data_IF_475784538552
#
_entry.id   IF_475784538552
#
_cell.length_a   1.000
_cell.length_b   1.000
_cell.length_c   1.000
_cell.angle_alpha   90.00
_cell.angle_beta   90.00
_cell.angle_gamma   90.00
#
_symmetry.space_group_name_H-M   'P 1'
#
loop_
_entity.id
_entity.type
_entity.pdbx_description
1 polymer ?
#
# COMPACT_ATOMS: atom_id res chain seq x y z
N UNK A 1 -4.68 -0.05 8.18
CA UNK A 1 -5.67 -0.54 9.10
C UNK A 1 -6.04 -1.62 8.69
N UNK A 2 -7.03 -2.02 7.58
CA UNK A 2 -7.65 -2.96 7.01
C UNK A 2 -7.13 -4.69 7.42
N UNK A 3 -5.24 -4.42 7.61
CA UNK A 3 -4.97 -5.51 7.65
C UNK A 3 -4.97 -5.94 9.31
N UNK A 4 -4.97 -5.26 10.38
CA UNK A 4 -5.27 -5.58 11.24
C UNK A 4 -6.95 -6.32 11.52
N UNK A 5 -8.03 -6.28 10.80
CA UNK A 5 -9.08 -7.09 10.63
C UNK A 5 -8.67 -8.41 9.86
N UNK A 6 -8.16 -8.28 8.45
CA UNK A 6 -7.56 -9.44 8.25
C UNK A 6 -6.63 -10.33 9.13
N UNK A 7 -6.03 -10.03 9.93
CA UNK A 7 -4.64 -10.91 10.92
C UNK A 7 -5.90 -11.72 11.65
N UNK A 8 -6.38 -10.85 12.26
CA UNK A 8 -7.10 -11.40 13.45
C UNK A 8 -8.76 -12.51 12.66
N UNK A 9 -8.81 -12.40 11.55
CA UNK A 9 -9.79 -13.28 10.65
C UNK A 9 -9.06 -14.70 10.63
N UNK A 10 -7.45 -14.60 11.05
CA UNK A 10 -6.68 -15.97 11.44
C UNK A 10 -7.17 -16.92 12.28
N UNK A 11 -7.87 -16.26 13.54
CA UNK A 11 -8.07 -16.69 14.88
C UNK A 11 -6.98 -16.66 15.65
N UNK A 12 -5.73 -15.67 15.84
CA UNK A 12 -5.18 -15.54 16.63
C UNK A 12 -5.03 -14.09 17.49
N UNK A 13 -4.60 -14.75 18.86
CA UNK A 13 -4.46 -13.42 19.86
C UNK A 13 -4.07 -12.26 19.49
N UNK A 14 -3.91 -10.91 20.18
CA UNK A 14 -3.55 -10.04 20.04
C UNK A 14 -1.73 -9.48 20.07
N UNK A 15 -1.66 -10.32 20.79
CA UNK A 15 -0.05 -10.75 21.11
C UNK A 15 0.92 -11.39 19.35
N UNK A 16 -0.01 -12.48 19.52
CA UNK A 16 0.92 -13.37 17.81
C UNK A 16 0.23 -12.48 17.15
N UNK A 17 -0.85 -11.43 16.92
CA UNK A 17 -1.41 -10.67 15.72
C UNK A 17 -0.28 -9.55 15.66
N UNK A 18 0.13 -9.30 16.44
CA UNK A 18 1.22 -7.80 16.75
C UNK A 18 2.75 -8.28 16.34
N UNK A 19 3.21 -9.33 16.61
CA UNK A 19 4.21 -10.25 16.65
C UNK A 19 4.06 -10.45 14.99
N UNK A 20 3.27 -11.08 14.33
CA UNK A 20 3.17 -11.21 12.64
C UNK A 20 2.65 -10.10 11.92
N UNK A 21 2.43 -8.92 12.21
CA UNK A 21 2.34 -7.70 11.94
C UNK A 21 3.91 -6.95 11.65
N UNK A 22 4.50 -6.74 13.14
CA UNK A 22 5.72 -5.81 13.00
C UNK A 22 6.60 -7.01 12.32
N UNK A 23 6.60 -7.94 12.89
CA UNK A 23 8.04 -8.66 11.98
C UNK A 23 7.56 -8.71 10.39
N UNK A 24 6.51 -9.08 9.80
CA UNK A 24 5.99 -9.53 8.77
C UNK A 24 6.22 -7.99 7.88
N UNK A 25 6.08 -7.09 8.55
CA UNK A 25 6.08 -5.76 7.75
C UNK A 25 8.01 -5.36 7.50
N UNK A 26 8.56 -5.66 8.69
CA UNK A 26 10.31 -5.36 8.83
C UNK A 26 10.87 -6.37 7.82
N UNK A 27 10.65 -7.40 8.10
CA UNK A 27 11.50 -8.27 7.43
C UNK A 27 11.23 -8.52 5.77
N UNK A 28 9.88 -8.01 5.19
CA UNK A 28 9.23 -7.98 3.67
C UNK A 28 10.17 -6.56 3.28
N UNK A 29 9.71 -5.29 4.18
CA UNK A 29 10.38 -4.04 3.77
C UNK A 29 12.05 -4.42 3.37
N UNK A 30 12.36 -5.00 4.60
CA UNK A 30 14.12 -5.29 4.61
C UNK A 30 14.80 -6.10 2.95
N UNK A 31 13.78 -6.94 2.81
CA UNK A 31 13.85 -8.09 1.82
C UNK A 31 13.60 -7.46 0.08
N UNK A 32 12.96 -5.82 0.13
CA UNK A 32 12.97 -5.02 -0.81
C UNK A 32 13.82 -4.52 -0.80
N UNK A 33 14.31 -3.85 0.19
CA UNK A 33 15.88 -2.95 0.13
C UNK A 33 16.81 -3.39 -0.22
N UNK A 34 16.79 -5.04 0.39
CA UNK A 34 18.20 -5.69 -0.41
C UNK A 34 18.25 -5.39 -2.07
N UNK A 35 16.89 -5.79 -2.83
CA UNK A 35 16.69 -5.75 -4.14
C UNK A 35 16.86 -4.25 -4.46
N UNK A 36 16.88 -3.43 -4.32
CA UNK A 36 16.46 -1.86 -4.67
C UNK A 36 17.98 -1.78 -4.51
N UNK A 37 18.95 -2.35 -3.82
CA UNK A 37 20.74 -2.06 -4.04
C UNK A 37 21.12 -2.61 -5.97
N UNK A 38 20.28 -3.38 -6.14
CA UNK A 38 20.52 -3.62 -7.51
C UNK A 38 20.21 -2.51 -8.77
N UNK A 39 19.16 -1.38 -8.32
CA UNK A 39 18.79 -0.45 -8.98
C UNK A 39 19.94 1.02 -9.09
N UNK A 40 20.33 0.75 -7.86
CA UNK A 40 21.57 1.76 -7.84
C UNK A 40 22.64 1.01 -8.35
N UNK A 41 23.12 0.16 -8.21
CA UNK A 41 24.32 -0.21 -8.89
C UNK A 41 24.23 -0.53 -10.19
N UNK A 42 22.83 -0.80 -11.07
CA UNK A 42 22.60 -1.22 -12.10
C UNK A 42 22.35 0.11 -13.12
N UNK A 43 21.58 0.85 -12.47
CA UNK A 43 21.00 2.39 -13.00
C UNK A 43 19.59 1.74 -13.54
N UNK A 44 18.87 0.85 -13.39
CA UNK A 44 18.35 0.18 -14.17
C UNK A 44 16.74 -0.48 -13.31
N UNK A 45 15.67 -0.06 -14.35
CA UNK A 45 14.45 -0.97 -13.44
C UNK A 45 14.74 -2.20 -13.25
N UNK A 46 13.63 -2.60 -11.87
CA UNK A 46 13.85 -4.29 -11.54
C UNK A 46 13.62 -5.06 -12.80
N UNK A 47 13.25 -4.91 -13.58
CA UNK A 47 12.88 -6.40 -14.44
C UNK A 47 13.75 -6.04 -15.59
N UNK A 48 14.74 -5.25 -15.76
CA UNK A 48 15.95 -4.45 -16.64
C UNK A 48 16.59 -5.40 -15.85
N UNK A 49 17.23 -5.13 -14.80
CA UNK A 49 18.27 -5.79 -14.01
C UNK A 49 18.32 -7.45 -13.80
N UNK A 50 16.96 -7.56 -13.61
CA UNK A 50 17.01 -9.57 -13.36
C UNK A 50 16.96 -10.27 -14.56
N UNK A 51 17.25 -9.79 -16.21
CA UNK A 51 17.88 -10.35 -16.90
C UNK A 51 19.30 -10.93 -16.66
N UNK A 52 20.07 -10.26 -15.72
CA UNK A 52 21.19 -10.38 -15.34
C UNK A 52 20.94 -12.03 -15.04
N UNK A 53 20.34 -12.20 -14.17
CA UNK A 53 19.63 -13.28 -13.53
C UNK A 53 19.11 -15.00 -14.43
N UNK A 54 18.31 -14.36 -15.29
CA UNK A 54 17.22 -15.08 -16.04
C UNK A 54 17.46 -14.91 -17.77
N UNK A 55 18.56 -14.25 -18.16
CA UNK A 55 19.05 -13.72 -19.49
C UNK A 55 17.39 -12.97 -20.12
N UNK A 56 17.74 -12.29 -21.23
CA UNK A 56 16.55 -11.48 -21.81
C UNK A 56 15.39 -12.43 -22.68
N UNK A 57 15.56 -13.55 -22.78
CA UNK A 57 14.33 -14.27 -23.27
C UNK A 57 13.83 -14.76 -22.10
N UNK A 58 14.54 -14.81 -20.97
CA UNK A 58 13.81 -16.03 -19.95
C UNK A 58 13.30 -14.67 -18.75
N UNK A 59 13.72 -13.57 -18.80
CA UNK A 59 13.28 -12.84 -18.25
C UNK A 59 11.96 -12.34 -18.82
N UNK A 60 11.45 -12.73 -19.78
CA UNK A 60 9.94 -12.45 -20.05
C UNK A 60 9.12 -12.94 -19.19
N UNK A 61 9.02 -14.10 -18.64
CA UNK A 61 8.12 -15.08 -17.65
C UNK A 61 8.15 -14.18 -16.75
N UNK A 62 9.03 -13.96 -15.80
CA UNK A 62 8.58 -12.83 -14.66
C UNK A 62 8.47 -11.95 -14.86
N UNK A 63 8.99 -10.96 -15.86
CA UNK A 63 8.26 -9.63 -16.11
C UNK A 63 6.69 -9.45 -16.84
N UNK A 64 6.19 -10.79 -17.53
CA UNK A 64 4.76 -10.96 -17.47
C UNK A 64 4.16 -10.76 -15.64
N UNK A 65 4.53 -11.91 -14.70
CA UNK A 65 4.32 -12.25 -14.04
C UNK A 65 4.13 -10.82 -12.78
N UNK A 66 5.40 -9.94 -13.46
CA UNK A 66 5.35 -8.82 -12.59
C UNK A 66 4.34 -7.75 -13.12
N UNK A 67 4.20 -7.93 -14.28
CA UNK A 67 3.56 -6.54 -14.86
C UNK A 67 1.35 -6.87 -14.43
N UNK A 68 1.19 -8.50 -14.26
CA UNK A 68 0.07 -8.92 -14.03
C UNK A 68 -0.26 -8.61 -12.46
N UNK A 69 0.83 -8.43 -11.98
CA UNK A 69 0.84 -8.50 -10.37
C UNK A 69 0.53 -7.26 -10.33
N UNK A 70 1.24 -5.98 -10.67
CA UNK A 70 1.33 -4.56 -10.81
C UNK A 70 -0.38 -3.88 -11.15
N UNK A 71 -1.21 -4.70 -12.35
CA UNK A 71 -2.44 -4.24 -12.78
C UNK A 71 -3.13 -4.81 -11.78
N UNK A 72 -2.76 -6.14 -11.17
CA UNK A 72 -4.08 -6.45 -9.96
C UNK A 72 -4.22 -5.52 -8.93
N UNK A 73 -3.02 -4.92 -8.44
CA UNK A 73 -2.87 -4.13 -7.05
C UNK A 73 -3.41 -2.46 -8.09
N UNK A 74 -2.67 -2.27 -8.51
CA UNK A 74 -3.06 -1.12 -9.50
C UNK A 74 -5.33 -0.82 -9.41
N UNK A 75 -5.58 -1.97 -9.60
CA UNK A 75 -7.26 -1.98 -10.05
C UNK A 75 -7.42 -1.74 -8.54
N UNK A 76 -7.06 -2.75 -7.91
CA UNK A 76 -7.31 -2.84 -6.43
C UNK A 76 -7.36 -1.84 -5.56
N UNK A 77 -6.31 -0.63 -5.98
CA UNK A 77 -6.08 0.61 -4.94
C UNK A 77 -7.54 1.35 -5.47
N UNK A 78 -7.05 1.21 -7.20
CA UNK A 78 -8.28 2.25 -7.91
C UNK A 78 -9.29 2.27 -7.26
N UNK A 79 -9.99 0.82 -7.53
CA UNK A 79 -12.04 0.07 -6.80
C UNK A 79 -11.61 0.80 -5.49
N UNK A 80 -10.80 0.80 -4.23
CA UNK A 80 -10.99 0.99 -2.73
C UNK A 80 -11.06 3.23 -2.82
N UNK A 81 -10.08 3.49 -3.66
CA UNK A 81 -10.58 4.99 -4.29
C UNK A 81 -11.79 5.32 -4.50
N UNK A 82 -12.24 4.62 -5.70
CA UNK A 82 -13.78 4.97 -5.90
C UNK A 82 -14.56 4.85 -4.78
N UNK A 83 -14.91 3.56 -4.20
CA UNK A 83 -15.56 3.73 -2.85
C UNK A 83 -15.17 4.54 -2.30
N UNK A 84 -14.13 4.82 -1.47
CA UNK A 84 -13.82 5.95 -0.54
C UNK A 84 -14.10 7.50 -0.85
N UNK A 85 -14.32 7.53 -2.22
CA UNK A 85 -14.92 8.94 -3.06
C UNK A 85 -16.41 8.75 -2.95
N UNK A 86 -16.85 7.66 -3.22
CA UNK A 86 -18.27 7.59 -3.15
C UNK A 86 -18.90 7.68 -1.46
N UNK A 87 -18.04 7.71 -0.77
CA UNK A 87 -18.31 7.66 0.87
C UNK A 87 -18.49 8.77 1.38
N UNK A 88 -17.28 9.63 0.94
CA UNK A 88 -17.71 11.19 0.88
C UNK A 88 -18.77 11.30 0.73
N UNK A 89 -18.82 11.73 -0.54
CA UNK A 89 -19.91 12.47 -1.50
C UNK A 89 -21.82 11.81 -0.65
N UNK A 90 -21.30 10.40 -0.03
CA UNK A 90 -22.57 10.10 0.45
C UNK A 90 -23.09 10.53 1.91
N UNK A 91 -21.62 10.75 2.87
CA UNK A 91 -21.90 11.17 4.03
C UNK A 91 -21.28 12.65 4.35
N UNK A 92 -21.20 13.49 2.99
CA UNK A 92 -21.88 15.16 2.77
C UNK A 92 -22.79 15.17 2.67
N UNK A 93 -23.65 14.25 2.63
CA UNK A 93 -25.43 14.48 1.85
C UNK A 93 -25.61 14.88 0.36
N UNK A 94 -24.66 14.99 -0.12
CA UNK A 94 -24.53 15.45 -1.83
C UNK A 94 -24.94 14.59 -2.49
N UNK A 95 -24.41 13.28 -3.23
CA UNK A 95 -25.48 12.65 -4.21
C UNK A 95 -25.03 11.41 -3.86
N UNK A 96 -25.50 10.41 -4.27
CA UNK A 96 -25.06 8.81 -4.20
C UNK A 96 -26.19 7.84 -5.44
N UNK A 97 -25.03 6.81 -5.05
CA UNK A 97 -25.57 5.93 -6.11
C UNK A 97 -24.37 5.64 -7.38
N UNK A 98 -25.09 4.71 -8.32
CA UNK A 98 -24.06 4.00 -9.41
C UNK A 98 -23.57 4.89 -10.08
N UNK A 99 -24.40 6.28 -10.31
CA UNK A 99 -23.73 7.76 -11.29
C UNK A 99 -22.54 8.24 -10.41
N UNK A 100 -22.50 8.15 -9.28
CA UNK A 100 -21.44 8.48 -8.46
C UNK A 100 -19.87 8.20 -8.72
N UNK A 101 -20.22 6.50 -8.21
CA UNK A 101 -19.18 5.34 -8.72
C UNK A 101 -18.39 5.67 -9.38
N UNK A 102 -19.67 5.86 -11.21
CA UNK A 102 -19.18 5.81 -12.25
C UNK A 102 -18.19 7.23 -12.56
N UNK A 103 -18.44 8.15 -12.26
CA UNK A 103 -18.03 9.44 -12.78
C UNK A 103 -16.61 9.46 -11.83
N UNK A 104 -16.23 9.07 -10.54
CA UNK A 104 -15.45 8.90 -9.51
C UNK A 104 -14.76 7.73 -10.05
N UNK A 105 -14.58 6.72 -10.86
CA UNK A 105 -14.14 6.01 -11.39
C UNK A 105 -13.02 6.54 -12.69
N UNK A 106 -14.28 7.25 -13.70
CA UNK A 106 -13.23 8.00 -14.47
C UNK A 106 -12.18 9.19 -13.91
N UNK A 107 -12.73 10.24 -13.25
CA UNK A 107 -12.11 10.76 -12.44
C UNK A 107 -11.02 10.42 -11.82
N UNK A 108 -11.06 9.18 -10.88
CA UNK A 108 -9.67 8.33 -10.20
C UNK A 108 -8.60 7.76 -11.79
N UNK A 109 -9.12 6.92 -12.93
CA UNK A 109 -8.69 6.36 -13.66
C UNK A 109 -7.64 7.79 -13.81
N UNK A 110 -8.31 8.92 -14.71
CA UNK A 110 -7.51 9.89 -15.08
C UNK A 110 -6.52 10.37 -14.20
N UNK A 111 -6.56 10.79 -13.49
CA UNK A 111 -5.68 11.27 -12.07
C UNK A 111 -4.29 10.20 -11.96
N UNK A 112 -4.79 8.80 -12.43
CA UNK A 112 -3.94 8.23 -11.49
C UNK A 112 -2.95 7.77 -12.53
N UNK A 113 -3.45 8.00 -14.30
CA UNK A 113 -3.01 7.82 -15.65
C UNK A 113 -2.34 9.57 -15.66
N UNK A 114 -2.55 10.44 -15.43
CA UNK A 114 -2.04 11.69 -15.52
C UNK A 114 -0.45 11.86 -14.41
N UNK A 115 -0.70 11.28 -13.42
CA UNK A 115 0.24 11.39 -12.41
C UNK A 115 1.16 9.97 -12.69
N UNK A 116 0.81 8.89 -13.54
CA UNK A 116 2.08 8.08 -13.67
C UNK A 116 2.77 8.45 -15.11
N UNK A 117 1.95 9.27 -15.99
CA UNK A 117 2.59 9.74 -17.30
C UNK A 117 3.52 11.20 -16.91
N UNK A 118 3.59 11.91 -15.62
CA UNK A 118 3.90 12.95 -15.33
C UNK A 118 5.51 12.77 -15.02
N UNK A 119 5.91 11.50 -15.14
CA UNK A 119 7.47 10.94 -14.76
C UNK A 119 7.75 11.22 -13.22
N UNK A 120 9.35 10.69 -12.75
CA UNK A 120 9.54 10.14 -11.72
C UNK A 120 9.75 11.61 -10.37
N UNK A 121 10.60 13.09 -11.29
CA UNK A 121 11.03 14.17 -10.34
C UNK A 121 8.77 14.14 -10.07
N UNK A 122 7.91 14.62 -10.70
CA UNK A 122 6.56 15.18 -10.36
C UNK A 122 6.30 14.18 -9.49
N UNK A 123 6.16 12.67 -9.46
CA UNK A 123 5.96 11.62 -8.74
C UNK A 123 6.57 12.28 -7.41
N UNK A 124 7.67 12.08 -7.21
CA UNK A 124 8.75 12.58 -6.12
C UNK A 124 8.13 13.63 -5.15
N UNK A 125 8.13 14.89 -5.93
CA UNK A 125 7.37 15.87 -5.33
C UNK A 125 5.60 15.54 -4.85
N UNK A 126 5.25 15.28 -5.21
CA UNK A 126 4.02 14.46 -4.88
C UNK A 126 3.73 14.01 -3.82
N UNK A 127 5.00 12.75 -3.76
CA UNK A 127 4.98 11.92 -2.68
C UNK A 127 5.24 12.08 -1.67
N UNK A 128 6.65 13.25 -1.44
CA UNK A 128 6.84 14.19 -0.11
C UNK A 128 5.94 15.46 0.35
N UNK A 129 4.49 15.48 -0.46
CA UNK A 129 3.76 16.28 0.08
C UNK A 129 2.70 15.72 0.76
N UNK A 130 2.24 14.35 -0.62
CA UNK A 130 0.77 13.53 0.68
C UNK A 130 1.71 13.26 1.45
N UNK A 131 3.32 12.42 1.87
CA UNK A 131 3.66 11.88 3.20
C UNK A 131 3.51 12.44 4.31
N UNK A 132 3.66 14.09 3.94
CA UNK A 132 3.51 15.16 5.32
C UNK A 132 1.78 15.14 5.52
N UNK A 133 1.15 15.44 4.27
CA UNK A 133 0.00 15.42 4.96
C UNK A 133 -0.93 14.33 5.52
N UNK A 134 -0.54 13.30 4.80
CA UNK A 134 -0.63 11.70 5.14
C UNK A 134 -0.35 11.35 6.56
N UNK A 135 0.68 11.66 7.00
CA UNK A 135 1.18 11.65 8.54
C UNK A 135 0.34 12.41 9.28
N UNK A 136 0.39 13.97 9.43
CA UNK A 136 -0.39 14.48 9.99
C UNK A 136 -1.42 14.20 10.08
N UNK A 137 -2.18 13.70 9.06
CA UNK A 137 -3.68 13.66 9.06
C UNK A 137 -3.66 11.85 10.22
N UNK A 138 -3.43 11.27 9.71
CA UNK A 138 -2.66 10.09 10.63
C UNK A 138 -2.76 9.70 12.30
N UNK A 139 -1.61 11.17 12.64
CA UNK A 139 -1.53 11.27 14.11
C UNK A 139 -2.55 11.41 14.07
N UNK A 140 -3.26 12.40 13.48
CA UNK A 140 -4.69 12.74 14.34
C UNK A 140 -5.72 11.73 14.44
N UNK A 141 -5.47 10.97 13.73
CA UNK A 141 -6.47 9.87 13.48
C UNK A 141 -6.54 8.82 14.57
N UNK A 142 -4.89 8.46 14.98
CA UNK A 142 -4.59 7.54 15.61
C UNK A 142 -4.87 8.09 17.12
N UNK A 143 -5.16 9.53 17.48
CA UNK A 143 -5.30 10.06 19.08
C UNK A 143 -6.55 10.19 18.71
N UNK A 144 -7.50 10.15 18.10
CA UNK A 144 -9.04 10.44 17.93
C UNK A 144 -9.51 8.98 18.41
N UNK A 145 -8.73 8.14 17.67
CA UNK A 145 -9.72 6.08 17.62
C UNK A 145 -9.13 5.79 18.87
N UNK A 146 -7.71 6.31 19.61
CA UNK A 146 -7.69 5.94 21.40
C UNK A 146 -8.63 5.24 22.16
N UNK A 147 -9.72 5.67 22.24
CA UNK A 147 -10.75 6.10 23.09
C UNK A 147 -11.93 4.71 22.79
N UNK A 148 -11.64 4.48 21.53
CA UNK A 148 -12.56 3.39 21.06
C UNK A 148 -11.93 1.88 21.33
N UNK A 149 -11.12 2.16 21.70
CA UNK A 149 -10.30 0.48 22.13
C UNK A 149 -10.83 0.07 23.36
N UNK A 150 -11.35 -0.73 23.19
CA UNK A 150 -11.60 -1.95 24.14
C UNK A 150 -10.12 -2.83 24.55
N UNK A 151 -9.72 -2.42 25.98
CA UNK A 151 -8.78 -3.07 25.77
C UNK A 151 -8.66 -4.39 26.70
N UNK A 152 -9.83 -4.51 27.46
CA UNK A 152 -10.51 -5.96 27.88
C UNK A 152 -10.76 -6.54 26.96
N UNK A 153 -11.13 -6.46 26.13
CA UNK A 153 -11.60 -7.69 25.19
C UNK A 153 -10.57 -7.82 24.35
N UNK A 154 -9.40 -7.02 23.29
CA UNK A 154 -8.54 -6.88 22.95
C UNK A 154 -7.16 -8.00 23.22
N UNK A 155 -7.12 -7.68 24.72
CA UNK A 155 -6.00 -8.68 25.70
C UNK A 155 -6.56 -9.49 25.93
N UNK A 156 -7.97 -10.49 26.29
CA UNK A 156 -8.40 -11.21 26.39
C UNK A 156 -9.09 -12.43 25.16
N UNK A 157 -8.54 -11.82 23.40
CA UNK A 157 -8.36 -12.58 22.45
C UNK A 157 -7.48 -13.79 23.01
N UNK A 158 -8.63 -15.51 22.48
CA UNK A 158 -7.77 -16.54 22.33
C UNK A 158 -6.63 -16.90 21.19
N UNK A 159 -5.64 -17.43 22.23
CA UNK A 159 -4.50 -17.60 21.43
C UNK A 159 -5.08 -18.67 19.96
N UNK A 160 -4.35 -18.42 19.00
CA UNK A 160 -4.53 -19.57 18.09
C UNK A 160 -3.60 -20.48 17.83
N UNK A 161 -3.32 -21.43 16.78
CA UNK A 161 -1.99 -22.28 16.35
C UNK A 161 -1.33 -21.35 16.06
N UNK A 162 -0.10 -22.28 16.01
CA UNK A 162 1.43 -21.58 15.80
C UNK A 162 0.77 -20.81 14.00
N UNK A 163 0.59 -21.80 13.24
CA UNK A 163 0.05 -21.97 11.45
C UNK A 163 -0.84 -20.69 11.55
N UNK A 164 -1.79 -20.62 12.01
CA UNK A 164 -2.30 -19.37 11.71
C UNK A 164 -1.63 -17.91 11.95
N UNK A 165 -0.75 -17.82 12.95
CA UNK A 165 0.24 -16.79 13.06
C UNK A 165 1.22 -16.27 12.08
N UNK A 166 1.80 -17.99 11.55
CA UNK A 166 2.68 -17.91 10.30
C UNK A 166 1.90 -17.27 8.70
N UNK A 167 0.71 -17.89 8.66
CA UNK A 167 -0.29 -17.44 7.52
C UNK A 167 -0.31 -15.88 7.62
N UNK A 168 -1.21 -15.10 8.66
CA UNK A 168 -0.84 -13.68 9.14
C UNK A 168 0.22 -13.04 8.78
N UNK A 169 1.08 -13.63 9.48
CA UNK A 169 2.95 -13.16 9.01
C UNK A 169 2.74 -13.05 7.48
N UNK A 170 2.80 -14.12 7.04
CA UNK A 170 3.38 -14.54 5.32
C UNK A 170 2.17 -13.33 4.05
N UNK A 171 0.78 -13.66 4.65
CA UNK A 171 0.02 -12.49 4.60
C UNK A 171 0.60 -10.82 4.33
N UNK A 172 0.66 -10.43 5.24
CA UNK A 172 1.22 -9.33 5.74
C UNK A 172 2.67 -9.11 5.07
N UNK A 173 3.14 -9.95 4.80
CA UNK A 173 4.55 -10.28 4.12
C UNK A 173 4.43 -9.83 2.84
N UNK A 174 2.99 -10.63 2.07
CA UNK A 174 2.76 -10.29 0.52
C UNK A 174 2.22 -8.96 0.54
N UNK A 175 1.36 -8.62 1.24
CA UNK A 175 0.77 -7.36 0.81
C UNK A 175 1.53 -5.86 1.51
N UNK A 176 2.65 -6.41 1.83
CA UNK A 176 3.73 -4.86 2.04
C UNK A 176 4.92 -5.25 1.70
N UNK A 177 5.85 -5.56 1.87
CA UNK A 177 7.50 -5.14 0.91
C UNK A 177 7.53 -6.41 0.57
N UNK A 178 6.94 -7.77 0.26
CA UNK A 178 7.21 -8.36 -0.63
C UNK A 178 6.05 -8.29 -2.16
N UNK A 179 4.85 -7.05 -1.98
CA UNK A 179 4.22 -6.60 -2.97
C UNK A 179 4.64 -5.65 -3.76
N UNK A 180 5.88 -4.99 -3.17
CA UNK A 180 6.57 -3.83 -3.77
C UNK A 180 8.15 -4.39 -4.58
N UNK A 181 8.63 -5.49 -4.47
CA UNK A 181 9.87 -6.53 -4.19
C UNK A 181 10.65 -6.55 -5.97
N UNK A 182 9.00 -6.58 -6.70
CA UNK A 182 9.46 -6.85 -7.68
C UNK A 182 9.80 -5.06 -9.21
N UNK A 183 9.36 -4.30 -8.26
CA UNK A 183 9.31 -2.79 -8.78
C UNK A 183 10.47 -2.60 -7.71
N UNK A 184 10.89 -2.86 -6.73
CA UNK A 184 12.00 -2.28 -5.91
C UNK A 184 13.12 -1.10 -6.19
N UNK A 185 13.56 -1.94 -7.68
CA UNK A 185 14.72 -0.63 -8.08
C UNK A 185 14.61 0.40 -9.09
N UNK A 186 13.04 0.11 -9.18
CA UNK A 186 12.69 1.37 -9.98
C UNK A 186 12.75 2.71 -10.09
N UNK A 187 12.92 2.74 -8.14
CA UNK A 187 13.11 3.99 -7.53
C UNK A 187 14.36 4.04 -6.87
N UNK A 188 15.24 3.18 -6.83
CA UNK A 188 16.85 3.31 -6.27
C UNK A 188 17.32 3.52 -7.95
N UNK A 189 16.85 3.32 -8.22
CA UNK A 189 18.25 3.34 -9.74
C UNK A 189 18.28 4.87 -10.12
N UNK A 190 17.67 5.37 -9.64
CA UNK A 190 17.84 7.39 -9.94
C UNK A 190 19.04 7.95 -8.19
N UNK A 191 19.41 6.80 -7.38
CA UNK A 191 20.54 6.78 -6.46
C UNK A 191 22.10 7.09 -6.87
N UNK A 192 22.30 7.91 -6.36
CA UNK A 192 24.06 8.09 -6.83
C UNK A 192 24.57 6.72 -6.24
N UNK A 193 25.52 6.54 -7.59
CA UNK A 193 26.64 5.05 -7.46
C UNK A 193 26.97 5.24 -6.02
N UNK A 194 27.62 6.30 -5.77
CA UNK A 194 28.42 6.49 -4.70
C UNK A 194 27.93 5.95 -3.04
N UNK A 195 26.36 6.31 -3.03
CA UNK A 195 25.32 6.06 -1.87
C UNK A 195 25.18 5.04 -1.04
N UNK A 196 25.49 4.94 -0.02
CA UNK A 196 26.09 3.24 0.67
C UNK A 196 24.98 2.27 0.36
N UNK A 197 25.20 1.36 0.00
CA UNK A 197 24.36 -0.06 0.01
C UNK A 197 23.73 -0.17 1.61
N UNK A 198 23.93 0.03 2.56
CA UNK A 198 23.38 -0.48 3.52
C UNK A 198 22.35 0.72 3.80
N UNK A 199 22.37 1.88 3.94
CA UNK A 199 21.83 3.11 3.72
C UNK A 199 20.66 3.38 3.10
N UNK A 200 20.29 2.81 1.80
CA UNK A 200 19.83 2.23 0.74
C UNK A 200 18.36 1.31 1.68
N UNK A 201 18.98 0.17 2.25
CA UNK A 201 18.15 -1.04 2.91
C UNK A 201 17.98 -0.47 4.40
N UNK A 202 17.90 0.75 5.15
CA UNK A 202 17.67 1.15 6.48
C UNK A 202 16.73 1.72 6.20
N UNK A 203 16.73 2.70 4.92
CA UNK A 203 15.55 3.91 4.58
C UNK A 203 14.87 3.26 3.99
N UNK A 204 14.72 2.22 3.27
CA UNK A 204 14.03 1.14 2.66
C UNK A 204 12.73 0.66 3.83
N UNK A 205 13.73 -0.21 4.82
CA UNK A 205 12.75 -0.47 5.71
C UNK A 205 12.73 0.10 6.63
N UNK A 206 12.83 1.30 7.61
CA UNK A 206 12.50 1.89 7.83
C UNK A 206 11.34 2.69 7.90
N UNK A 207 11.45 3.29 6.44
CA UNK A 207 10.17 4.10 5.80
C UNK A 207 9.11 3.53 5.39
N UNK A 208 9.57 2.14 4.72
CA UNK A 208 8.55 1.41 4.56
C UNK A 208 7.76 0.54 5.66
N UNK A 209 8.17 0.37 6.98
CA UNK A 209 8.08 -0.31 7.98
C UNK A 209 6.79 0.82 8.59
N UNK A 210 7.62 1.73 8.92
CA UNK A 210 7.06 2.71 10.13
C UNK A 210 5.40 2.93 9.97
N UNK A 211 5.01 3.37 8.86
CA UNK A 211 3.68 3.85 8.00
C UNK A 211 2.70 2.39 9.04
N UNK A 212 2.81 1.30 7.78
CA UNK A 212 2.70 0.25 8.02
C UNK A 212 1.99 -0.39 9.74
N UNK A 213 3.32 -0.15 10.26
CA UNK A 213 3.45 -0.90 11.83
C UNK A 213 2.62 -0.03 12.43
N UNK A 214 2.62 1.34 12.61
CA UNK A 214 1.50 1.86 12.91
C UNK A 214 0.03 1.55 12.97
N UNK A 215 0.02 1.67 11.42
CA UNK A 215 -1.48 1.57 11.25
C UNK A 215 -2.35 0.10 11.11
N UNK A 216 -1.64 -1.10 11.00
CA UNK A 216 -1.87 -2.18 11.04
C UNK A 216 -2.01 -2.33 12.39
N UNK A 217 -1.26 -2.07 14.10
CA UNK A 217 -1.42 -1.80 15.04
C UNK A 217 -2.90 -1.55 15.41
N UNK A 218 -2.64 -0.58 15.09
CA UNK A 218 -3.96 0.62 15.56
C UNK A 218 -5.41 0.13 14.88
N UNK A 219 -5.64 -0.83 13.54
CA UNK A 219 -6.33 -1.48 12.94
C UNK A 219 -6.62 -2.84 13.97
N UNK A 220 -5.47 -3.61 14.58
CA UNK A 220 -5.76 -4.50 15.13
C UNK A 220 -6.25 -4.34 16.68
N UNK A 221 -5.84 -3.25 17.18
CA UNK A 221 -6.70 -2.88 18.36
C UNK A 221 -8.40 -2.24 18.20
N UNK A 222 -8.38 -1.94 16.98
CA UNK A 222 -9.99 -1.28 16.90
C UNK A 222 -10.66 -2.43 16.47
N UNK A 223 -9.99 -3.37 15.24
CA UNK A 223 -10.57 -4.67 15.24
C UNK A 223 -10.69 -5.72 16.06
N UNK A 224 -9.92 -5.98 16.97
CA UNK A 224 -10.20 -6.48 17.77
C UNK A 224 -10.82 -5.98 19.65
N UNK A 225 -11.02 -4.98 18.99
CA UNK A 225 -12.45 -4.33 20.55
C UNK A 225 -13.76 -4.62 19.97
N UNK A 226 -14.07 -4.72 18.47
CA UNK A 226 -15.65 -4.66 18.45
C UNK A 226 -15.70 -5.69 17.03
N UNK A 227 -16.09 -6.86 17.02
CA UNK A 227 -16.33 -7.81 16.21
C UNK A 227 -17.13 -7.11 14.67
N UNK A 228 -17.96 -6.03 14.90
CA UNK A 228 -18.72 -5.71 14.46
C UNK A 228 -18.16 -4.56 13.46
N UNK A 229 -17.44 -3.76 13.85
CA UNK A 229 -16.40 -3.18 13.61
C UNK A 229 -15.36 -3.82 12.65
N UNK A 230 -14.76 -5.34 13.29
CA UNK A 230 -13.90 -6.28 12.00
C UNK A 230 -14.28 -6.40 10.82
N UNK A 231 -15.79 -6.73 10.66
CA UNK A 231 -16.35 -7.26 9.83
C UNK A 231 -17.10 -5.98 8.72
N UNK A 232 -17.56 -5.00 9.39
CA UNK A 232 -17.45 -4.06 8.80
C UNK A 232 -15.76 -3.38 7.95
N UNK A 233 -14.97 -3.41 8.48
CA UNK A 233 -13.44 -2.90 7.54
C UNK A 233 -13.39 -4.33 6.92
N UNK A 234 -13.63 -5.00 7.18
CA UNK A 234 -13.32 -6.61 6.09
C UNK A 234 -14.35 -5.87 4.19
N UNK A 235 -15.32 -5.55 4.91
CA UNK A 235 -16.48 -5.12 3.62
C UNK A 235 -15.77 -3.55 3.14
N UNK A 236 -16.06 -3.19 3.82
CA UNK A 236 -15.10 -1.18 3.19
C UNK A 236 -14.62 -0.33 4.65
N UNK A 237 -13.30 -1.17 4.00
CA UNK A 237 -11.91 -0.75 5.38
C UNK A 237 -12.11 1.26 5.42
N UNK A 238 -12.62 1.94 4.70
CA UNK A 238 -12.20 3.23 4.47
C UNK A 238 -13.77 3.99 5.35
N UNK A 239 -14.39 3.21 4.66
CA UNK A 239 -15.92 3.76 5.35
C UNK A 239 -16.43 2.97 7.12
N UNK A 240 -15.84 2.00 7.15
CA UNK A 240 -16.05 1.51 8.45
C UNK A 240 -15.29 2.37 9.46
N UNK A 241 -13.92 2.51 9.08
CA UNK A 241 -13.08 3.68 9.92
C UNK A 241 -13.69 4.95 10.06
N UNK A 242 -14.76 5.17 9.12
CA UNK A 242 -14.78 6.72 8.94
C UNK A 242 -16.23 6.66 9.69
N UNK A 243 -16.38 5.55 10.57
CA UNK A 243 -18.35 5.61 11.61
C UNK A 243 -17.47 5.97 12.75
N UNK A 244 -16.50 6.10 12.80
CA UNK A 244 -15.89 5.82 14.37
C UNK A 244 -15.36 8.13 14.36
N UNK A 245 -15.19 8.39 13.45
CA UNK A 245 -14.69 9.97 13.26
C UNK A 245 -15.56 10.73 13.44
N UNK A 246 -15.96 11.89 14.17
CA UNK A 246 -16.48 12.97 14.33
C UNK A 246 -16.28 13.58 12.90
N UNK A 247 -18.16 14.39 12.91
CA UNK A 247 -18.32 14.86 11.42
C UNK A 247 -16.68 16.00 10.87
N UNK A 248 -16.40 17.05 11.51
CA UNK A 248 -15.31 17.89 11.55
C UNK A 248 -13.92 16.94 10.28
N UNK A 249 -13.75 15.72 11.09
CA UNK A 249 -12.56 15.34 10.72
C UNK A 249 -12.32 14.38 9.91
N UNK A 250 -14.13 14.40 9.51
CA UNK A 250 -14.27 13.01 8.40
C UNK A 250 -13.58 13.55 7.24
N UNK A 251 -14.37 14.55 6.79
CA UNK A 251 -13.39 15.00 5.17
C UNK A 251 -12.36 15.20 4.66
N UNK A 252 -11.24 15.85 5.92
CA UNK A 252 -9.99 15.42 5.89
C UNK A 252 -9.30 14.00 5.58
N UNK A 253 -10.39 13.55 6.81
CA UNK A 253 -9.39 11.73 6.63
C UNK A 253 -9.66 10.96 5.36
N UNK A 254 -10.96 11.36 4.86
CA UNK A 254 -11.21 10.38 3.77
C UNK A 254 -10.59 11.11 2.51
N UNK A 255 -10.21 12.56 2.17
CA UNK A 255 -9.94 12.66 1.38
C UNK A 255 -8.63 12.41 1.17
N UNK A 256 -7.42 12.40 2.61
CA UNK A 256 -6.26 11.85 2.82
C UNK A 256 -6.06 10.26 2.36
N UNK A 257 -7.43 9.93 2.60
CA UNK A 257 -7.69 7.92 2.16
C UNK A 257 -7.47 7.72 0.69
N UNK A 258 -8.26 8.97 0.60
CA UNK A 258 -8.04 8.72 -1.37
C UNK A 258 -7.04 9.38 -2.10
N UNK A 259 -6.41 10.18 -1.50
CA UNK A 259 -5.11 11.03 -2.15
C UNK A 259 -3.64 9.61 -1.76
N UNK A 260 -3.83 9.15 -0.71
CA UNK A 260 -2.86 7.79 -0.60
C UNK A 260 -2.95 6.56 -1.53
N UNK A 261 -4.18 6.16 -1.97
CA UNK A 261 -4.76 5.49 -2.23
C UNK A 261 -4.20 5.48 -4.40
N UNK A 262 -4.96 6.76 -4.47
CA UNK A 262 -4.30 7.31 -5.85
C UNK A 262 -3.08 7.71 -6.09
N UNK A 263 -2.11 7.54 -4.73
CA UNK A 263 -0.49 8.06 -4.49
C UNK A 263 0.12 6.38 -5.01
N UNK A 264 -0.49 5.89 -4.30
CA UNK A 264 -0.09 4.02 -4.47
C UNK A 264 -0.24 3.43 -6.05
N UNK A 265 -1.46 4.13 -6.56
CA UNK A 265 -1.81 3.39 -8.19
C UNK A 265 -0.63 4.03 -8.68
N UNK A 266 -0.65 5.74 -8.67
CA UNK A 266 0.12 6.40 -9.78
C UNK A 266 1.63 5.56 -9.63
N UNK A 267 2.20 5.04 -8.27
CA UNK A 267 3.52 4.46 -8.39
C UNK A 267 3.47 3.03 -9.28
N UNK A 268 2.22 1.80 -9.05
CA UNK A 268 2.37 0.53 -9.66
C UNK A 268 2.31 1.11 -10.93
N UNK A 269 1.32 2.14 -11.73
CA UNK A 269 1.18 2.20 -12.77
C UNK A 269 2.84 3.05 -13.91
N UNK A 270 3.06 3.18 -12.81
CA UNK A 270 4.75 4.04 -13.59
C UNK A 270 5.65 2.70 -13.28
N UNK A 271 5.86 1.92 -12.90
CA UNK A 271 6.33 0.45 -13.01
C UNK A 271 6.46 -0.88 -13.19
N UNK A 272 4.55 -0.55 -13.50
CA UNK A 272 4.27 -1.62 -14.61
C UNK A 272 4.68 -0.72 -16.17
N UNK A 273 4.49 0.51 -16.20
CA UNK A 273 4.97 0.89 -17.86
C UNK A 273 6.49 0.50 -18.15
N UNK A 274 7.30 0.74 -17.25
CA UNK A 274 8.86 0.32 -17.00
C UNK A 274 8.72 -1.35 -17.17
N UNK A 275 8.40 -2.04 -16.43
CA UNK A 275 8.24 -3.49 -16.51
C UNK A 275 7.66 -3.87 -18.21
N UNK A 276 6.53 -3.22 -18.74
CA UNK A 276 6.30 -3.65 -20.04
C UNK A 276 7.25 -3.31 -21.37
N UNK A 277 8.14 -2.00 -20.80
CA UNK A 277 9.30 -2.32 -21.81
C UNK A 277 10.55 -2.67 -21.71
N UNK A 278 10.16 -3.47 -20.52
CA UNK A 278 11.82 -4.72 -20.28
C UNK A 278 11.04 -5.74 -20.71
N UNK A 279 10.06 -6.14 -21.54
CA UNK A 279 9.57 -7.01 -21.91
C UNK A 279 9.96 -7.05 -23.40
N UNK A 280 10.02 -6.07 -24.23
CA UNK A 280 11.14 -5.74 -25.46
C UNK A 280 9.70 -4.87 -26.09
N UNK A 281 8.63 -4.40 -25.47
CA UNK A 281 7.96 -3.68 -26.07
C UNK A 281 8.68 -2.43 -26.70
N UNK A 282 8.42 -1.77 -27.72
CA UNK A 282 8.81 -0.33 -28.65
C UNK A 282 7.82 0.76 -28.42
N UNK A 283 7.58 1.08 -27.46
CA UNK A 283 6.96 2.25 -27.19
C UNK A 283 7.30 3.24 -26.38
N UNK A 284 6.95 4.59 -26.26
CA UNK A 284 7.69 5.98 -25.22
C UNK A 284 7.16 4.79 -24.14
N UNK A 285 7.96 5.80 -22.51
CA UNK A 285 7.45 5.06 -21.31
C UNK A 285 6.18 5.63 -21.11
N UNK A 286 5.61 6.88 -21.66
CA UNK A 286 4.05 7.70 -21.33
C UNK A 286 3.23 6.73 -21.88
N UNK A 287 3.50 6.43 -23.09
CA UNK A 287 2.60 5.30 -23.34
C UNK A 287 2.30 4.24 -23.42
N UNK A 288 4.08 3.82 -22.44
CA UNK A 288 3.60 2.13 -21.86
C UNK A 288 2.82 2.13 -20.16
N UNK A 289 2.48 3.53 -19.80
CA UNK A 289 1.84 3.47 -18.34
C UNK A 289 0.12 3.87 -19.24
N UNK A 290 -0.34 4.12 -20.60
CA UNK A 290 -1.91 3.96 -20.71
C UNK A 290 -2.23 2.76 -20.87
#
# INVERSE_FOLDING_TARGET
MSYGAFILGFGVSFRQAVVAAVVGVIVSFLLCGIVAIAGKRGSAPTMVASRAAFGVQGNKVPGIVSWVTSIGWETSLAITAVLATATIFQRLGWCSGTTVKVIAAIVVAVLIVLGAVAGYHIIMRMQTVLTWVTGIVTVIYVIMTIPHIDWGVVTHLPDGPWQAGIGAMTMVMTGMGLGWINIAADWSRYQSRDASGSSIVLWNTVGGSLGPVVLITMGLLLAGSSQDLSEAIALDPVGALATILPTWFLAPFLLVAVLSLLSGAINGIYSSGLTLLSLGIRIPRPAASL
#
